data_IF_087440065925
#
_entry.id   IF_087440065925
#
_cell.length_a   1.000
_cell.length_b   1.000
_cell.length_c   1.000
_cell.angle_alpha   90.00
_cell.angle_beta   90.00
_cell.angle_gamma   90.00
#
_symmetry.space_group_name_H-M   'P 1'
#
loop_
_entity.id
_entity.type
_entity.pdbx_description
1 polymer ?
#
# COMPACT_ATOMS: atom_id res chain seq x y z
N UNK A 1 -11.82 4.52 7.81
CA UNK A 1 -11.23 5.91 7.86
C UNK A 1 -9.44 5.82 7.67
N UNK A 2 -8.65 4.73 8.39
CA UNK A 2 -7.61 4.97 7.80
C UNK A 2 -7.40 4.97 6.23
N UNK A 3 -8.02 4.01 5.98
CA UNK A 3 -7.84 3.56 5.05
C UNK A 3 -8.05 4.86 3.18
N UNK A 4 -9.28 5.52 4.06
CA UNK A 4 -9.42 6.63 3.20
C UNK A 4 -8.53 8.04 3.28
N UNK A 5 -7.95 7.90 4.58
CA UNK A 5 -6.84 9.20 4.91
C UNK A 5 -5.36 8.59 4.02
N UNK A 6 -5.13 7.40 4.12
CA UNK A 6 -4.27 6.50 2.92
C UNK A 6 -4.74 7.09 1.49
N UNK A 7 -5.79 7.04 1.27
CA UNK A 7 -6.22 7.28 -0.19
C UNK A 7 -5.88 8.48 -0.41
N UNK A 8 -6.33 9.49 0.22
CA UNK A 8 -6.41 10.82 0.46
C UNK A 8 -4.56 11.73 0.67
N UNK A 9 -3.66 10.99 0.85
CA UNK A 9 -2.63 11.40 0.93
C UNK A 9 -2.90 12.16 2.71
N UNK A 10 -3.63 12.77 3.57
CA UNK A 10 -3.70 12.93 4.69
C UNK A 10 -2.79 12.35 5.76
N UNK A 11 -1.59 12.63 5.72
CA UNK A 11 -0.28 11.84 6.78
C UNK A 11 -0.50 12.80 8.16
N UNK A 12 -1.15 14.14 8.19
CA UNK A 12 -1.72 14.11 9.86
C UNK A 12 -2.78 13.86 10.43
N UNK A 13 -3.62 13.04 9.46
CA UNK A 13 -4.71 12.87 9.54
C UNK A 13 -4.72 10.54 10.21
N UNK A 14 -3.99 10.54 9.24
CA UNK A 14 -3.63 9.02 9.25
C UNK A 14 -2.60 8.61 10.58
N UNK A 15 -1.38 9.50 10.70
CA UNK A 15 -0.78 9.16 12.26
C UNK A 15 -1.74 9.19 13.48
N UNK A 16 -2.99 10.65 13.33
CA UNK A 16 -3.91 10.87 14.66
C UNK A 16 -4.62 9.37 14.61
N UNK A 17 -4.62 8.43 13.67
CA UNK A 17 -6.21 7.70 13.70
C UNK A 17 -5.23 6.10 14.44
N UNK A 18 -3.61 6.27 14.10
CA UNK A 18 -2.94 5.19 14.34
C UNK A 18 -2.55 5.34 15.87
N UNK A 19 -2.37 6.53 16.11
CA UNK A 19 -2.19 7.09 17.50
C UNK A 19 -3.49 6.98 18.56
N UNK A 20 -4.53 6.61 18.04
CA UNK A 20 -6.19 6.25 18.79
C UNK A 20 -6.13 4.72 18.85
N UNK A 21 -5.25 3.92 18.12
CA UNK A 21 -5.10 2.77 17.88
C UNK A 21 -6.10 2.19 16.83
N UNK A 22 -6.13 2.93 15.64
CA UNK A 22 -7.04 2.40 14.45
C UNK A 22 -6.24 1.19 13.61
N UNK A 23 -6.95 0.44 13.45
CA UNK A 23 -6.16 -1.11 12.85
C UNK A 23 -5.90 -0.39 11.74
N UNK A 24 -4.50 -1.37 11.58
CA UNK A 24 -3.37 -1.17 10.58
C UNK A 24 -4.20 -1.66 9.08
N UNK A 25 -4.10 -2.78 9.42
CA UNK A 25 -4.92 -3.85 8.02
C UNK A 25 -6.76 -3.91 8.22
N UNK A 26 -7.01 -2.53 7.76
CA UNK A 26 -8.36 -2.32 6.98
C UNK A 26 -8.66 -2.27 6.02
N UNK A 27 -9.52 -3.30 5.39
CA UNK A 27 -9.22 -3.72 4.32
C UNK A 27 -10.62 -3.11 3.39
N UNK A 28 -10.62 -2.65 2.18
CA UNK A 28 -11.69 -2.15 1.82
C UNK A 28 -12.83 -3.61 1.42
N UNK A 29 -14.12 -3.11 1.66
CA UNK A 29 -15.19 -4.14 1.17
C UNK A 29 -15.26 -4.64 -0.11
N UNK A 30 -14.58 -4.06 -1.21
CA UNK A 30 -14.74 -4.42 -2.62
C UNK A 30 -13.44 -5.88 -2.75
N UNK A 31 -12.34 -5.20 -2.68
CA UNK A 31 -11.67 -6.00 -3.34
C UNK A 31 -10.34 -5.77 -1.99
N UNK A 32 -10.69 -5.90 -0.81
CA UNK A 32 -9.79 -6.10 0.50
C UNK A 32 -8.32 -5.81 0.38
N UNK A 33 -8.20 -4.21 -0.24
CA UNK A 33 -7.08 -3.20 -0.33
C UNK A 33 -7.02 -2.84 1.34
N UNK A 34 -5.60 -2.52 1.37
CA UNK A 34 -5.42 -2.46 2.75
C UNK A 34 -5.12 -0.77 2.70
N UNK A 35 -4.67 0.02 3.40
CA UNK A 35 -4.09 1.47 3.82
C UNK A 35 -2.85 1.69 3.13
N UNK A 36 -2.31 0.76 3.19
CA UNK A 36 -0.64 0.80 2.47
C UNK A 36 -1.38 0.28 0.93
N UNK A 37 -2.34 -0.37 0.31
CA UNK A 37 -2.15 -0.25 -1.44
C UNK A 37 -2.77 0.51 -2.01
N UNK A 38 -3.91 1.13 -0.90
CA UNK A 38 -4.32 3.02 -1.66
C UNK A 38 -3.17 3.89 -1.33
N UNK A 39 -2.16 4.42 -0.29
CA UNK A 39 -1.05 5.08 -0.52
C UNK A 39 -0.18 5.37 -1.72
N UNK A 40 -0.07 3.16 -1.68
CA UNK A 40 1.03 3.25 -2.98
C UNK A 40 0.23 3.41 -4.27
N UNK A 41 -0.95 3.31 -4.48
CA UNK A 41 -1.40 3.43 -5.77
C UNK A 41 -1.65 5.20 -6.21
N UNK A 42 -1.69 5.85 -5.17
CA UNK A 42 -1.75 7.17 -5.12
C UNK A 42 -0.49 7.74 -4.71
N UNK A 43 0.49 7.39 -4.76
CA UNK A 43 1.76 7.82 -4.56
C UNK A 43 2.55 8.76 -3.26
N UNK A 44 1.45 8.78 -2.16
CA UNK A 44 1.59 8.97 -1.13
C UNK A 44 3.17 8.71 -0.46
N UNK A 45 4.16 9.02 -0.44
CA UNK A 45 5.66 8.57 0.23
C UNK A 45 5.34 8.80 1.61
N UNK A 46 4.96 9.64 2.24
CA UNK A 46 4.58 10.46 3.39
C UNK A 46 3.60 9.32 4.05
N UNK A 47 2.99 8.88 3.76
CA UNK A 47 2.02 7.84 4.16
C UNK A 47 2.26 6.41 3.98
N UNK A 48 2.71 6.04 3.26
CA UNK A 48 3.44 4.74 2.95
C UNK A 48 4.53 4.36 4.31
N UNK A 49 5.76 5.63 4.14
CA UNK A 49 6.55 5.46 5.05
C UNK A 49 6.15 5.68 6.52
N UNK A 50 5.17 6.33 6.78
CA UNK A 50 4.16 6.49 8.65
C UNK A 50 3.50 4.63 8.47
N UNK A 51 2.91 3.94 7.24
CA UNK A 51 2.32 2.69 7.55
C UNK A 51 3.59 1.81 7.76
N UNK A 52 4.58 1.73 7.27
CA UNK A 52 5.58 0.50 6.93
C UNK A 52 6.38 0.92 8.80
N UNK A 53 6.60 2.22 8.84
CA UNK A 53 7.34 2.40 10.24
C UNK A 53 6.22 1.67 11.62
N UNK A 54 4.97 1.58 11.24
CA UNK A 54 4.30 0.61 12.05
C UNK A 54 4.20 -0.66 11.76
N UNK A 55 4.75 -1.30 11.15
CA UNK A 55 4.91 -2.39 10.16
C UNK A 55 3.54 -2.92 9.49
N UNK A 56 2.92 -2.13 8.67
CA UNK A 56 2.12 -2.52 7.68
C UNK A 56 2.38 -3.62 6.65
N UNK A 57 1.25 -4.79 6.23
CA UNK A 57 2.43 -5.93 5.81
C UNK A 57 2.12 -5.51 4.47
N UNK A 58 3.89 -5.42 4.17
CA UNK A 58 4.32 -4.99 3.16
C UNK A 58 4.07 -5.67 1.58
N UNK A 59 3.22 -6.93 1.84
CA UNK A 59 2.75 -8.01 0.28
C UNK A 59 1.27 -8.41 0.48
N UNK A 60 0.52 -7.11 1.37
CA UNK A 60 -0.84 -7.12 1.16
C UNK A 60 -1.30 -7.71 0.04
N UNK A 61 -1.73 -8.58 -0.38
CA UNK A 61 -2.55 -8.99 -1.77
C UNK A 61 -4.26 -8.52 -1.70
N UNK A 62 -4.82 -7.54 -3.09
CA UNK A 62 -6.32 -7.41 -3.17
C UNK A 62 -6.56 -8.50 -3.75
N UNK A 63 -7.84 -8.95 -3.62
CA UNK A 63 -8.64 -9.71 -4.18
C UNK A 63 -9.33 -9.52 -5.53
N UNK A 64 -8.97 -8.28 -6.34
CA UNK A 64 -9.50 -8.33 -7.79
C UNK A 64 -8.60 -8.85 -8.87
N UNK A 65 -7.16 -8.62 -8.62
CA UNK A 65 -6.18 -9.29 -9.05
C UNK A 65 -4.49 -10.23 -8.47
N UNK A 66 -4.85 -9.93 -7.58
CA UNK A 66 -3.60 -10.17 -6.26
C UNK A 66 -2.61 -9.02 -6.17
N UNK A 67 -3.09 -7.76 -6.22
CA UNK A 67 -1.99 -7.27 -6.41
C UNK A 67 -1.63 -6.04 -5.34
N UNK A 68 -0.29 -6.47 -5.09
CA UNK A 68 0.70 -5.79 -3.74
C UNK A 68 0.86 -4.79 -3.95
N UNK A 69 1.05 -3.79 -2.58
CA UNK A 69 1.22 -2.14 -2.12
C UNK A 69 2.89 -1.96 -3.71
N UNK A 70 3.47 -2.86 -4.08
CA UNK A 70 4.42 -2.72 -4.90
C UNK A 70 4.01 -2.76 -6.62
N UNK A 71 3.13 -3.44 -6.74
CA UNK A 71 2.25 -3.63 -8.05
C UNK A 71 1.42 -2.61 -7.90
N UNK A 72 0.60 -1.41 -7.19
CA UNK A 72 -0.10 -0.49 -7.44
C UNK A 72 0.51 0.71 -7.43
N UNK A 73 2.29 0.70 -6.91
CA UNK A 73 3.18 1.96 -7.10
C UNK A 73 3.26 2.05 -8.63
N UNK A 74 3.53 0.59 -9.25
CA UNK A 74 4.65 0.45 -10.17
C UNK A 74 3.55 0.74 -11.33
N UNK A 75 2.40 0.22 -11.65
CA UNK A 75 1.55 0.45 -12.37
C UNK A 75 1.07 2.05 -12.29
N UNK A 76 0.91 2.53 -11.42
CA UNK A 76 0.73 4.23 -11.54
C UNK A 76 1.50 5.00 -11.64
N UNK A 77 3.26 4.51 -11.57
CA UNK A 77 4.15 5.07 -12.05
C UNK A 77 5.08 5.79 -10.93
N UNK A 78 4.43 5.68 -9.41
CA UNK A 78 4.90 6.27 -8.61
C UNK A 78 6.61 6.10 -8.23
N UNK A 79 7.41 6.11 -9.08
CA UNK A 79 8.92 6.28 -8.79
C UNK A 79 9.25 5.99 -6.94
N UNK A 80 8.86 7.14 -6.38
CA UNK A 80 9.24 7.32 -5.09
C UNK A 80 8.90 6.59 -4.10
N UNK A 81 7.45 5.95 -4.43
CA UNK A 81 6.86 4.43 -3.33
C UNK A 81 7.80 4.03 -3.78
N UNK A 82 7.95 3.32 -5.51
CA UNK A 82 8.64 2.28 -5.53
C UNK A 82 9.90 2.01 -4.84
N UNK A 83 10.83 3.14 -5.22
CA UNK A 83 12.30 3.02 -4.59
C UNK A 83 11.88 2.96 -2.91
N UNK A 84 10.62 3.55 -1.92
CA UNK A 84 10.84 3.22 -0.65
C UNK A 84 10.31 1.85 -0.45
N UNK A 85 9.44 1.24 -1.19
CA UNK A 85 8.91 -0.29 -0.83
C UNK A 85 10.05 -1.03 -1.10
N UNK A 86 11.09 -0.92 -2.34
CA UNK A 86 12.34 -2.16 -2.14
C UNK A 86 13.39 -1.82 -0.94
N UNK A 87 13.45 -0.23 -0.71
CA UNK A 87 14.37 -0.10 0.30
C UNK A 87 13.52 -1.03 2.06
N UNK A 88 12.19 -1.34 1.75
CA UNK A 88 11.88 -2.23 3.00
C UNK A 88 11.66 -3.54 2.83
N UNK A 89 12.11 -3.99 1.72
CA UNK A 89 12.71 -5.43 1.10
C UNK A 89 10.97 -5.98 0.32
N UNK A 90 10.25 -5.26 -0.01
CA UNK A 90 9.27 -5.29 -0.75
C UNK A 90 9.52 -7.09 -1.83
N UNK A 91 8.68 -7.99 -2.26
CA UNK A 91 8.96 -8.73 -3.15
C UNK A 91 8.73 -8.10 -4.91
N UNK A 92 9.69 -8.14 -6.00
CA UNK A 92 9.60 -8.28 -6.78
C UNK A 92 9.14 -9.11 -7.86
N UNK A 93 9.47 -10.27 -7.34
CA UNK A 93 8.89 -11.59 -8.04
C UNK A 93 7.39 -12.01 -7.91
N UNK A 94 6.28 -11.47 -7.06
CA UNK A 94 5.22 -11.75 -6.46
C UNK A 94 4.32 -11.86 -7.67
N UNK A 95 3.35 -12.66 -8.01
CA UNK A 95 2.99 -12.39 -9.44
C UNK A 95 1.12 -12.29 -9.11
N UNK A 96 0.72 -11.32 -9.71
CA UNK A 96 -0.70 -11.00 -9.72
C UNK A 96 -1.31 -12.16 -10.38
N UNK A 97 -2.87 -12.62 -9.89
CA UNK A 97 -3.23 -13.60 -10.36
C UNK A 97 -3.97 -13.45 -11.73
N UNK A 98 -3.87 -13.04 -12.32
CA UNK A 98 -4.57 -12.44 -13.54
C UNK A 98 -4.00 -12.64 -14.75
N UNK A 99 -2.91 -12.08 -14.65
CA UNK A 99 -1.95 -12.38 -15.78
C UNK A 99 -0.10 -12.46 -15.32
N UNK A 100 -0.31 -13.25 -14.37
CA UNK A 100 1.51 -13.59 -13.95
C UNK A 100 2.16 -12.64 -13.95
N UNK A 101 1.62 -11.09 -13.97
CA UNK A 101 2.49 -10.52 -13.85
C UNK A 101 3.83 -9.99 -12.53
N UNK A 102 4.77 -9.30 -12.64
CA UNK A 102 5.58 -9.24 -11.37
C UNK A 102 5.46 -7.85 -11.58
N UNK A 103 5.36 -7.13 -10.09
CA UNK A 103 5.24 -5.74 -10.02
C UNK A 103 5.85 -4.81 -10.91
N UNK A 104 7.06 -5.18 -11.45
CA UNK A 104 7.70 -4.37 -11.83
C UNK A 104 7.78 -4.53 -13.66
N UNK A 105 7.16 -5.48 -14.31
CA UNK A 105 6.47 -5.77 -15.80
C UNK A 105 5.40 -6.11 -16.60
#
# INVERSE_FOLDING_TARGET
PLGTAAYLGLDSVAARLLETGARLETEDMKYRRTPLSWAASSGYEAVVKLLLDKNADIEAMDTECGRTPLSWAANSGHEAVIKLLLEKNADIETKDTRYDRTPLN
#
